data_IF_644834090915
#
_entry.id   IF_644834090915
#
_cell.length_a   1.000
_cell.length_b   1.000
_cell.length_c   1.000
_cell.angle_alpha   90.00
_cell.angle_beta   90.00
_cell.angle_gamma   90.00
#
_symmetry.space_group_name_H-M   'P 1'
#
loop_
_entity.id
_entity.type
_entity.pdbx_description
1 polymer ?
#
# COMPACT_ATOMS: atom_id res chain seq x y z
N UNK A 1 29.63 -3.27 3.45
CA UNK A 1 28.61 -3.12 2.95
C UNK A 1 27.69 -4.32 3.59
N UNK A 2 26.21 -3.86 4.33
CA UNK A 2 25.26 -4.25 4.74
C UNK A 2 24.92 -5.31 3.26
N UNK A 3 24.18 -6.74 3.60
CA UNK A 3 23.62 -7.29 1.97
C UNK A 3 22.03 -7.20 2.23
N UNK A 4 21.61 -7.01 0.98
CA UNK A 4 20.47 -6.50 0.42
C UNK A 4 19.26 -7.16 1.52
N UNK A 5 19.33 -8.38 1.40
CA UNK A 5 18.63 -9.29 2.40
C UNK A 5 18.52 -8.59 3.99
N UNK A 6 19.57 -8.39 4.69
CA UNK A 6 19.33 -7.54 6.04
C UNK A 6 18.45 -5.93 5.39
N UNK A 7 19.12 -5.45 4.88
CA UNK A 7 18.38 -4.42 4.77
C UNK A 7 16.73 -4.50 4.47
N UNK A 8 16.56 -5.19 3.63
CA UNK A 8 15.07 -5.87 3.21
C UNK A 8 14.28 -6.30 4.70
N UNK A 9 15.37 -6.79 5.41
CA UNK A 9 14.85 -7.22 6.78
C UNK A 9 14.66 -6.00 7.87
N UNK A 10 15.31 -5.17 8.18
CA UNK A 10 15.37 -3.75 8.72
C UNK A 10 14.16 -3.38 8.22
N UNK A 11 13.81 -2.98 7.26
CA UNK A 11 12.73 -2.51 6.86
C UNK A 11 11.29 -3.13 7.27
N UNK A 12 11.32 -4.26 6.68
CA UNK A 12 10.32 -4.79 7.07
C UNK A 12 9.64 -5.14 8.67
N UNK A 13 11.01 -5.22 9.42
CA UNK A 13 11.16 -5.46 11.02
C UNK A 13 10.50 -4.15 11.64
N UNK A 14 11.30 -2.68 11.20
CA UNK A 14 10.44 -1.59 11.92
C UNK A 14 9.04 -1.03 11.38
N UNK A 15 8.53 -2.04 9.85
CA UNK A 15 7.02 -1.49 9.56
C UNK A 15 6.03 -2.27 10.43
N UNK A 16 6.94 -3.17 10.92
CA UNK A 16 5.87 -4.29 12.05
C UNK A 16 6.24 -3.78 13.64
N UNK A 17 7.34 -3.14 13.85
CA UNK A 17 6.80 -2.72 14.88
C UNK A 17 6.07 -1.22 15.04
N UNK A 18 6.33 -0.42 13.91
CA UNK A 18 5.17 0.91 13.99
C UNK A 18 3.66 0.68 14.18
N UNK A 19 3.51 -0.23 13.25
CA UNK A 19 2.20 -0.71 13.16
C UNK A 19 1.86 -1.52 14.50
N UNK A 20 2.34 -2.38 15.49
CA UNK A 20 2.03 -3.14 16.71
C UNK A 20 2.10 -2.20 17.58
N UNK A 21 2.97 -0.99 17.78
CA UNK A 21 2.90 -0.14 18.97
C UNK A 21 2.48 1.18 18.83
N UNK A 22 1.57 1.26 17.55
CA UNK A 22 0.37 2.35 17.64
C UNK A 22 -1.31 1.97 17.63
N UNK A 23 -1.26 2.97 18.54
CA UNK A 23 -3.10 2.99 18.63
C UNK A 23 -3.52 3.23 17.03
N UNK A 24 -5.14 3.16 16.83
CA UNK A 24 -5.71 3.01 15.80
C UNK A 24 -5.72 4.58 15.06
N UNK A 25 -5.65 5.79 15.79
CA UNK A 25 -5.61 7.31 15.65
C UNK A 25 -4.07 7.81 15.66
N UNK A 26 -2.80 6.86 16.42
CA UNK A 26 -1.62 7.49 15.93
C UNK A 26 -1.29 6.38 14.51
N UNK A 27 -1.19 5.15 14.50
CA UNK A 27 -1.51 4.99 13.04
C UNK A 27 -1.70 5.54 12.05
N UNK A 28 -2.67 5.97 12.30
CA UNK A 28 -3.47 7.11 11.05
C UNK A 28 -2.32 7.90 10.58
N UNK A 29 -2.01 8.28 11.61
CA UNK A 29 -1.04 9.55 11.71
C UNK A 29 0.45 9.12 10.91
N UNK A 30 0.91 8.43 11.09
CA UNK A 30 2.22 7.85 10.74
C UNK A 30 1.84 6.69 9.58
N UNK A 31 0.57 6.65 8.68
CA UNK A 31 0.52 5.48 8.15
C UNK A 31 1.72 5.24 7.03
N UNK A 32 1.56 6.41 6.70
CA UNK A 32 2.80 6.46 5.00
C UNK A 32 3.96 6.12 5.81
N UNK A 33 4.60 6.29 6.47
CA UNK A 33 5.94 5.52 7.25
C UNK A 33 6.01 4.32 7.12
N UNK A 34 5.00 3.62 7.69
CA UNK A 34 4.13 2.28 8.09
C UNK A 34 4.62 1.66 6.91
N UNK A 35 3.66 1.23 5.78
CA UNK A 35 3.29 1.29 4.33
C UNK A 35 4.68 1.83 3.86
N UNK A 36 5.25 2.48 3.66
CA UNK A 36 7.00 2.57 3.02
C UNK A 36 7.85 1.45 3.46
N UNK A 37 8.05 1.79 4.66
CA UNK A 37 9.18 0.58 5.31
C UNK A 37 8.35 -0.90 5.30
N UNK A 38 6.90 -1.12 4.91
CA UNK A 38 6.34 -2.62 4.77
C UNK A 38 6.93 -3.08 3.29
N UNK A 39 6.58 -2.08 2.36
CA UNK A 39 6.50 -1.88 0.97
C UNK A 39 8.14 -2.34 0.86
N UNK A 40 9.47 -1.93 1.26
CA UNK A 40 11.12 -1.98 0.65
C UNK A 40 11.40 -3.70 1.77
N UNK A 41 10.38 -4.46 2.53
CA UNK A 41 10.55 -5.21 2.83
C UNK A 41 10.09 -6.58 2.70
N UNK A 42 9.25 -6.12 1.31
CA UNK A 42 7.66 -7.40 1.41
C UNK A 42 8.02 -7.69 0.25
N UNK A 43 8.92 -8.23 -0.47
CA UNK A 43 10.06 -9.47 -0.75
C UNK A 43 10.36 -10.81 0.69
N UNK A 44 10.07 -10.52 1.37
CA UNK A 44 10.43 -11.03 2.65
C UNK A 44 9.32 -11.72 3.73
N UNK A 45 7.85 -10.88 2.81
CA UNK A 45 6.77 -11.78 3.59
C UNK A 45 6.25 -12.51 2.88
N UNK A 46 6.45 -14.20 3.96
CA UNK A 46 6.01 -15.09 3.15
C UNK A 46 4.78 -15.81 3.73
N UNK A 47 3.99 -15.14 4.83
CA UNK A 47 2.47 -15.37 5.28
C UNK A 47 1.74 -14.65 4.44
N UNK A 48 0.74 -15.39 4.37
CA UNK A 48 -0.49 -14.66 3.30
C UNK A 48 -1.51 -13.86 4.22
N UNK A 49 -1.61 -14.15 5.51
CA UNK A 49 -1.73 -13.17 6.86
C UNK A 49 -1.39 -12.06 6.30
N UNK A 50 0.15 -11.72 6.47
CA UNK A 50 1.03 -11.03 6.77
C UNK A 50 0.46 -10.02 5.63
N UNK A 51 0.24 -10.80 4.18
CA UNK A 51 0.08 -9.79 2.96
C UNK A 51 -1.00 -9.23 3.09
N UNK A 52 -2.06 -9.82 3.47
CA UNK A 52 -3.55 -9.47 3.59
C UNK A 52 -3.44 -8.16 4.47
N UNK A 53 -2.63 -8.43 5.60
CA UNK A 53 -2.95 -7.08 6.31
C UNK A 53 -2.22 -6.14 5.54
N UNK A 54 -1.11 -6.35 5.00
CA UNK A 54 0.17 -5.38 4.09
C UNK A 54 -1.09 -4.77 3.36
N UNK A 55 -2.02 -5.27 2.60
CA UNK A 55 -3.07 -5.17 1.38
C UNK A 55 -3.73 -4.40 2.44
N UNK A 56 -4.41 -4.08 3.73
CA UNK A 56 -5.38 -3.28 4.56
C UNK A 56 -4.72 -2.15 4.17
N UNK A 57 -3.49 -2.01 5.08
CA UNK A 57 -2.56 -1.18 4.97
C UNK A 57 -2.47 0.11 3.84
N UNK A 58 -2.25 -0.47 2.51
CA UNK A 58 -1.95 -0.28 1.29
C UNK A 58 -3.08 0.21 0.73
N UNK A 59 -4.13 -0.21 1.16
CA UNK A 59 -5.85 0.11 0.80
C UNK A 59 -6.37 1.60 1.47
N UNK A 60 -5.56 1.73 3.06
CA UNK A 60 -5.64 3.26 4.11
C UNK A 60 -4.80 4.14 3.33
N UNK A 61 -3.59 3.60 2.84
CA UNK A 61 -2.88 4.59 2.28
C UNK A 61 -3.19 5.53 0.82
N UNK A 62 -3.96 4.13 0.09
CA UNK A 62 -3.89 4.87 -1.26
C UNK A 62 -5.15 5.62 -0.63
N UNK A 63 -6.36 5.58 0.37
CA UNK A 63 -7.28 6.11 0.05
C UNK A 63 -6.85 7.56 0.61
N UNK A 64 -6.34 7.57 1.80
CA UNK A 64 -6.02 8.79 2.38
C UNK A 64 -5.06 9.73 0.96
N UNK A 65 -3.92 9.29 0.35
CA UNK A 65 -3.36 9.95 -0.60
C UNK A 65 -4.18 10.36 -1.54
N UNK A 66 -5.54 9.53 -2.05
CA UNK A 66 -6.17 10.29 -2.87
C UNK A 66 -6.88 11.11 -2.60
N UNK A 67 -7.76 11.45 -1.28
CA UNK A 67 -8.28 12.21 -0.45
C UNK A 67 -7.20 13.51 -0.28
N UNK A 68 -5.98 13.80 -0.72
CA UNK A 68 -5.51 14.80 -0.48
C UNK A 68 -5.21 15.20 -2.13
N UNK A 69 -5.18 14.73 -3.08
CA UNK A 69 -4.84 14.63 -4.12
C UNK A 69 -3.72 14.17 -4.28
N UNK A 70 -2.66 13.35 -3.45
CA UNK A 70 -1.55 12.90 -3.70
C UNK A 70 -2.04 11.40 -4.91
N UNK A 71 -2.49 11.68 -6.12
CA UNK A 71 -3.02 10.32 -6.90
C UNK A 71 -1.25 9.39 -7.73
N UNK A 72 -0.16 9.86 -7.84
CA UNK A 72 0.86 8.73 -7.40
C UNK A 72 0.86 7.90 -6.92
N UNK A 73 1.00 8.48 -5.44
CA UNK A 73 1.14 7.89 -4.19
C UNK A 73 0.09 7.07 -4.16
N UNK A 74 -0.94 7.53 -4.23
CA UNK A 74 -2.15 6.78 -4.59
C UNK A 74 -1.89 5.15 -4.93
N UNK A 75 -1.90 5.78 -6.12
CA UNK A 75 -1.31 4.47 -7.57
C UNK A 75 -0.39 3.25 -6.92
N UNK A 76 0.62 4.12 -6.44
CA UNK A 76 1.57 3.05 -5.98
C UNK A 76 1.21 2.37 -4.42
N UNK A 77 0.17 2.76 -3.44
CA UNK A 77 -0.05 2.16 -2.65
C UNK A 77 -0.90 1.17 -3.27
N UNK A 78 -2.08 1.40 -3.81
CA UNK A 78 -3.04 0.67 -3.95
C UNK A 78 -2.55 -0.61 -4.81
N UNK A 79 -1.41 0.15 -5.97
CA UNK A 79 -0.41 -1.67 -6.39
C UNK A 79 0.03 -2.28 -5.73
N UNK A 80 0.44 -1.99 -4.52
CA UNK A 80 1.48 -2.56 -3.82
C UNK A 80 0.36 -3.39 -3.32
N UNK A 81 -1.19 -3.03 -2.86
CA UNK A 81 -1.56 -3.89 -1.99
C UNK A 81 -2.37 -5.00 -3.08
N UNK A 82 -2.53 -4.65 -4.36
CA UNK A 82 -3.21 -5.53 -5.25
C UNK A 82 -2.11 -6.96 -5.32
N UNK A 83 -0.62 -5.87 -5.85
CA UNK A 83 0.16 -7.54 -5.70
C UNK A 83 0.63 -8.15 -4.75
N UNK A 84 -0.09 -7.91 -3.42
CA UNK A 84 0.45 -8.17 -2.01
C UNK A 84 -0.72 -9.92 -2.31
N UNK A 85 -1.73 -10.08 -3.42
CA UNK A 85 -3.02 -10.56 -2.73
C UNK A 85 -3.19 -11.89 -3.71
N UNK A 86 -3.41 -12.75 -3.51
CA UNK A 86 -3.49 -13.78 -4.54
C UNK A 86 -4.70 -14.19 -4.89
N UNK A 87 -5.62 -14.98 -5.88
CA UNK A 87 -6.65 -15.09 -6.49
C UNK A 87 -7.86 -15.73 -5.47
N UNK A 88 -7.05 -16.58 -4.55
CA UNK A 88 -7.73 -16.97 -3.51
C UNK A 88 -8.58 -16.08 -2.78
N UNK A 89 -7.85 -14.84 -2.17
CA UNK A 89 -7.93 -13.46 -1.77
C UNK A 89 -9.29 -12.76 -1.93
N UNK A 90 -9.38 -12.74 -3.09
CA UNK A 90 -10.66 -12.15 -3.89
C UNK A 90 -12.55 -12.97 -3.12
N UNK A 91 -12.15 -13.93 -2.89
CA UNK A 91 -13.23 -14.96 -2.14
C UNK A 91 -13.33 -14.86 -1.01
N UNK A 92 -12.13 -15.27 0.12
CA UNK A 92 -12.31 -14.55 1.29
C UNK A 92 -11.90 -13.57 2.02
N UNK A 93 -11.46 -12.34 0.70
CA UNK A 93 -11.69 -10.96 1.46
C UNK A 93 -12.02 -9.90 0.23
N UNK A 94 -13.23 -10.79 -0.17
CA UNK A 94 -13.89 -9.52 -1.39
C UNK A 94 -14.17 -7.99 -0.90
N UNK A 95 -14.49 -7.56 -0.30
CA UNK A 95 -14.54 -6.87 0.23
C UNK A 95 -13.38 -5.81 -0.28
N UNK A 96 -11.95 -6.00 0.82
CA UNK A 96 -10.61 -5.63 0.62
C UNK A 96 -10.70 -5.74 -0.73
N UNK A 97 -10.34 -6.85 -1.55
CA UNK A 97 -9.96 -7.03 -3.07
C UNK A 97 -10.82 -5.76 -3.79
N UNK A 98 -12.25 -5.88 -3.80
CA UNK A 98 -13.34 -4.88 -4.33
C UNK A 98 -12.80 -3.48 -4.45
N UNK A 99 -11.89 -2.88 -3.11
CA UNK A 99 -12.20 -1.80 -2.39
C UNK A 99 -10.86 -0.89 -3.24
N UNK A 100 -9.60 -2.78 -3.48
CA UNK A 100 -8.49 -2.47 -3.62
C UNK A 100 -8.26 -1.32 -5.34
N UNK A 101 -8.80 -2.65 -5.89
CA UNK A 101 -9.63 -2.93 -7.56
C UNK A 101 -9.82 -1.47 -7.91
N UNK A 102 -11.12 -0.60 -7.36
CA UNK A 102 -12.01 -0.08 -7.48
C UNK A 102 -11.10 1.59 -6.85
N UNK A 103 -10.58 1.55 -6.46
CA UNK A 103 -9.88 2.60 -5.44
C UNK A 103 -8.67 2.78 -6.50
N UNK A 104 -7.99 1.88 -7.53
CA UNK A 104 -6.99 1.85 -8.15
C UNK A 104 -7.31 2.08 -9.91
N UNK A 105 -8.60 1.75 -9.96
CA UNK A 105 -9.24 1.81 -11.27
C UNK A 105 -9.40 3.47 -11.29
N UNK A 106 -10.43 4.07 -10.07
CA UNK A 106 -10.35 5.83 -10.17
C UNK A 106 -9.44 6.44 -10.20
N UNK A 107 -8.36 6.32 -9.33
CA UNK A 107 -7.19 7.22 -9.05
C UNK A 107 -5.89 6.46 -10.95
N UNK A 108 -5.85 5.32 -11.36
CA UNK A 108 -5.52 5.28 -12.73
C UNK A 108 -6.20 6.65 -13.79
N UNK A 109 -7.34 6.56 -13.75
CA UNK A 109 -8.45 6.86 -14.44
C UNK A 109 -7.83 8.59 -14.52
N UNK A 110 -8.16 9.27 -13.00
CA UNK A 110 -7.37 10.69 -13.01
C UNK A 110 -6.25 11.26 -13.20
N UNK A 111 -5.18 10.11 -13.44
CA UNK A 111 -3.58 10.35 -13.57
C UNK A 111 -3.57 10.19 -14.86
N UNK A 112 -4.44 9.67 -16.04
CA UNK A 112 -4.63 9.76 -16.93
C UNK A 112 -5.08 10.74 -17.75
N UNK A 113 -6.04 11.82 -16.85
CA UNK A 113 -6.68 12.95 -17.27
C UNK A 113 -5.88 14.10 -16.90
N UNK A 114 -5.35 13.96 -15.83
CA UNK A 114 -4.29 14.85 -15.55
C UNK A 114 -2.67 14.95 -16.73
N UNK A 115 -2.44 13.90 -16.88
CA UNK A 115 -1.33 14.01 -18.19
C UNK A 115 -1.56 14.37 -19.36
N UNK A 116 -2.44 14.05 -19.88
CA UNK A 116 -3.45 14.93 -20.81
C UNK A 116 -3.80 15.92 -20.85
N UNK A 117 -3.91 16.99 -20.07
CA UNK A 117 -4.18 17.94 -19.06
C UNK A 117 -2.96 19.19 -19.53
N UNK A 118 -1.84 18.29 -18.94
CA UNK A 118 -0.56 18.85 -18.76
C UNK A 118 0.03 18.96 -20.65
N UNK A 119 -0.37 18.04 -21.47
CA UNK A 119 0.37 18.02 -23.09
C UNK A 119 -0.36 19.29 -23.97
N UNK A 120 -1.49 19.96 -23.36
CA UNK A 120 -1.96 20.95 -23.68
C UNK A 120 -2.03 22.27 -23.21
N UNK A 121 -1.39 22.52 -22.75
CA UNK A 121 0.04 24.03 -21.91
C UNK A 121 1.07 24.26 -22.43
#
# INVERSE_FOLDING_TARGET
>A
LIQDSDREGFHLHLGYILQDLSSAEELDDILFIVVDQLQRGASLMKDRHEKVNFAKLCLMAGKKAYAISAFLAASVYLKAGINSLVDEDWEMHRELCLNLYSTCSETEYVLQDYDAMQWHL
#
